data_IF_703077252068
#
_entry.id   IF_703077252068
#
_cell.length_a   1.000
_cell.length_b   1.000
_cell.length_c   1.000
_cell.angle_alpha   90.00
_cell.angle_beta   90.00
_cell.angle_gamma   90.00
#
_symmetry.space_group_name_H-M   'P 1'
#
loop_
_entity.id
_entity.type
_entity.pdbx_description
1 polymer ?
#
# COMPACT_ATOMS: atom_id res chain seq x y z
N UNK A 1 -36.89 -46.05 25.29
CA UNK A 1 -35.47 -46.21 24.97
C UNK A 1 -35.80 -46.19 23.18
N UNK A 2 -35.58 -44.77 22.45
CA UNK A 2 -35.50 -44.81 21.31
C UNK A 2 -34.15 -44.85 20.83
N UNK A 3 -34.73 -46.58 19.68
CA UNK A 3 -33.37 -46.66 18.64
C UNK A 3 -33.24 -45.63 17.50
N UNK A 4 -31.90 -45.71 17.68
CA UNK A 4 -30.99 -43.88 16.58
C UNK A 4 -31.26 -45.07 15.12
N UNK A 5 -31.78 -44.87 14.67
CA UNK A 5 -31.69 -45.50 12.64
C UNK A 5 -30.11 -45.04 12.53
N UNK A 6 -28.81 -45.58 12.21
CA UNK A 6 -27.98 -45.23 11.91
C UNK A 6 -28.25 -44.69 9.98
N UNK A 7 -28.13 -44.05 9.70
CA UNK A 7 -28.00 -43.68 8.25
C UNK A 7 -26.55 -43.62 8.03
N UNK A 8 -26.97 -44.44 6.96
CA UNK A 8 -26.01 -45.25 5.86
C UNK A 8 -25.52 -44.17 4.41
N UNK A 9 -24.84 -42.99 4.59
CA UNK A 9 -24.40 -42.68 3.80
C UNK A 9 -23.35 -43.71 2.14
N UNK A 10 -24.17 -43.75 1.56
CA UNK A 10 -23.18 -44.21 0.13
C UNK A 10 -22.20 -43.32 0.10
N UNK A 11 -20.66 -44.07 0.24
CA UNK A 11 -20.16 -43.16 -0.28
C UNK A 11 -20.19 -42.83 -1.91
N UNK A 12 -20.13 -41.79 -2.35
CA UNK A 12 -20.15 -41.38 -3.80
C UNK A 12 -18.83 -41.26 -4.60
N UNK A 13 -18.67 -41.96 -5.79
CA UNK A 13 -17.86 -42.15 -6.61
C UNK A 13 -17.19 -40.37 -6.74
N UNK A 14 -15.58 -40.80 -6.04
CA UNK A 14 -14.26 -39.61 -5.91
C UNK A 14 -14.76 -38.59 -7.00
N UNK A 15 -14.68 -39.11 -8.17
CA UNK A 15 -15.15 -38.25 -9.45
C UNK A 15 -16.06 -36.67 -9.51
N UNK A 16 -17.35 -37.62 -8.80
CA UNK A 16 -18.58 -36.72 -8.59
C UNK A 16 -18.52 -35.74 -7.53
N UNK A 17 -18.10 -36.04 -6.72
CA UNK A 17 -17.92 -35.16 -5.17
C UNK A 17 -17.01 -33.71 -5.67
N UNK A 18 -15.80 -33.86 -6.56
CA UNK A 18 -14.97 -32.56 -6.82
C UNK A 18 -16.09 -31.34 -7.70
N UNK A 19 -16.76 -31.58 -8.57
CA UNK A 19 -17.59 -30.84 -9.65
C UNK A 19 -19.05 -29.96 -8.55
N UNK A 20 -18.82 -30.66 -7.47
CA UNK A 20 -19.86 -30.01 -6.92
C UNK A 20 -19.43 -29.22 -5.66
N UNK A 21 -18.61 -28.96 -5.14
CA UNK A 21 -17.72 -28.38 -4.29
C UNK A 21 -16.95 -27.05 -4.90
N UNK A 22 -17.13 -27.17 -6.35
CA UNK A 22 -15.89 -25.88 -6.93
C UNK A 22 -17.47 -24.89 -7.44
N UNK A 23 -18.98 -25.25 -7.45
CA UNK A 23 -19.96 -23.92 -7.70
C UNK A 23 -20.33 -23.77 -6.70
N UNK A 24 -20.43 -23.99 -4.89
CA UNK A 24 -20.85 -23.22 -3.72
C UNK A 24 -19.58 -22.03 -3.20
N UNK A 25 -18.47 -22.47 -4.00
CA UNK A 25 -17.40 -21.31 -3.18
C UNK A 25 -17.83 -20.07 -4.09
N UNK A 26 -18.09 -19.41 -5.18
CA UNK A 26 -17.82 -18.72 -6.28
C UNK A 26 -19.60 -17.88 -6.10
N UNK A 27 -20.65 -18.47 -5.36
CA UNK A 27 -21.64 -17.75 -5.27
C UNK A 27 -21.76 -16.88 -4.33
N UNK A 28 -20.82 -17.05 -3.37
CA UNK A 28 -20.75 -16.22 -2.05
C UNK A 28 -19.90 -15.22 -1.56
N UNK A 29 -18.95 -15.02 -2.65
CA UNK A 29 -18.28 -13.13 -2.86
C UNK A 29 -19.28 -12.44 -3.94
N UNK A 30 -19.80 -12.88 -4.87
CA UNK A 30 -20.78 -12.06 -5.66
C UNK A 30 -21.84 -11.54 -4.95
N UNK A 31 -22.17 -11.84 -3.87
CA UNK A 31 -23.58 -10.88 -3.46
C UNK A 31 -23.07 -10.58 -2.54
N UNK A 32 -21.74 -10.43 -1.56
CA UNK A 32 -21.40 -9.71 -0.65
C UNK A 32 -21.23 -8.11 -1.12
N UNK A 33 -20.35 -8.21 -2.72
CA UNK A 33 -19.83 -6.92 -3.43
C UNK A 33 -20.97 -6.22 -3.68
N UNK A 34 -22.26 -6.57 -4.19
CA UNK A 34 -23.17 -5.74 -5.04
C UNK A 34 -24.04 -4.99 -3.31
N UNK A 35 -24.20 -5.86 -2.48
CA UNK A 35 -24.78 -5.45 -1.25
C UNK A 35 -23.97 -4.45 -0.18
N UNK A 36 -22.86 -4.56 -0.57
CA UNK A 36 -21.76 -3.25 0.00
C UNK A 36 -21.84 -2.06 -1.05
N UNK A 37 -21.94 -2.44 -2.47
CA UNK A 37 -22.05 -1.19 -3.13
C UNK A 37 -23.20 -0.57 -2.97
N UNK A 38 -24.44 -1.28 -3.00
CA UNK A 38 -25.68 -0.70 -2.92
C UNK A 38 -26.19 -0.13 -1.34
N UNK A 39 -25.60 -0.60 -0.42
CA UNK A 39 -25.49 0.19 1.09
C UNK A 39 -24.85 1.21 0.97
N UNK A 40 -23.77 1.43 0.66
CA UNK A 40 -22.90 2.71 0.92
C UNK A 40 -23.40 4.08 -0.50
N UNK A 41 -24.28 3.56 -1.32
CA UNK A 41 -24.51 4.42 -2.76
C UNK A 41 -25.78 4.99 -2.36
N UNK A 42 -26.54 4.78 -1.22
CA UNK A 42 -27.72 5.37 -0.91
C UNK A 42 -27.99 6.82 -0.10
N UNK A 43 -27.07 7.17 -0.27
CA UNK A 43 -26.59 8.63 0.42
C UNK A 43 -26.06 9.74 -0.03
N UNK A 44 -25.89 10.10 -1.26
CA UNK A 44 -25.11 10.31 -2.16
C UNK A 44 -25.83 11.68 -3.27
N UNK A 45 -26.87 12.15 -2.64
CA UNK A 45 -27.88 13.24 -3.68
C UNK A 45 -27.61 14.71 -2.61
N UNK A 46 -27.18 15.39 -2.76
CA UNK A 46 -27.28 16.89 -2.79
C UNK A 46 -25.69 17.67 -2.97
N UNK A 47 -25.88 18.08 -3.71
CA UNK A 47 -24.68 18.98 -4.29
C UNK A 47 -25.27 20.24 -4.30
N UNK A 48 -24.90 21.36 -3.44
CA UNK A 48 -25.27 22.77 -3.83
C UNK A 48 -23.64 23.27 -3.25
N UNK A 49 -23.08 24.13 -4.15
CA UNK A 49 -21.54 24.64 -4.50
C UNK A 49 -21.94 26.01 -3.07
N UNK A 50 -20.91 26.00 -2.53
CA UNK A 50 -20.09 27.70 -2.23
C UNK A 50 -19.23 27.67 -1.08
N UNK A 51 -17.73 27.65 -1.53
CA UNK A 51 -16.86 28.19 -0.69
C UNK A 51 -16.12 27.93 0.53
N UNK A 52 -15.11 27.80 0.45
CA UNK A 52 -13.86 28.29 1.50
C UNK A 52 -14.06 27.22 2.99
N UNK A 53 -13.59 26.33 3.38
CA UNK A 53 -12.67 26.66 4.42
C UNK A 53 -11.44 25.37 4.74
N UNK A 54 -10.61 25.90 4.69
CA UNK A 54 -9.37 24.67 4.96
C UNK A 54 -9.81 23.80 6.40
N UNK A 55 -10.10 22.09 6.05
CA UNK A 55 -9.99 21.32 6.74
C UNK A 55 -9.05 20.18 6.64
N UNK A 56 -7.91 20.56 6.62
CA UNK A 56 -6.87 19.18 6.21
C UNK A 56 -7.15 18.58 7.50
N UNK A 57 -8.75 17.64 7.24
CA UNK A 57 -8.41 16.57 8.84
C UNK A 57 -7.34 15.44 8.21
N UNK A 58 -6.58 15.50 8.63
CA UNK A 58 -5.86 14.58 8.18
C UNK A 58 -6.28 13.31 9.83
N UNK A 59 -6.21 12.12 8.66
CA UNK A 59 -6.60 11.07 9.60
C UNK A 59 -5.47 10.88 10.93
N UNK A 60 -5.12 12.19 11.75
CA UNK A 60 -4.31 11.44 12.60
C UNK A 60 -5.08 11.24 14.23
N UNK A 61 -5.13 10.14 14.64
CA UNK A 61 -5.19 9.90 16.15
C UNK A 61 -6.09 8.11 16.41
N UNK A 62 -5.45 7.22 16.17
CA UNK A 62 -5.76 6.59 17.33
C UNK A 62 -4.27 5.19 17.15
N UNK A 63 -3.56 5.70 16.98
CA UNK A 63 -2.51 4.74 17.11
C UNK A 63 -1.10 5.76 17.49
N UNK A 64 -1.16 6.08 18.75
CA UNK A 64 0.05 7.11 19.05
C UNK A 64 1.73 5.98 18.94
N UNK A 65 2.00 5.74 17.65
CA UNK A 65 3.09 5.21 17.92
C UNK A 65 4.20 5.84 18.95
N UNK A 66 4.48 5.10 19.89
CA UNK A 66 6.18 5.67 20.57
C UNK A 66 7.00 6.22 19.56
N UNK A 67 6.94 5.90 18.11
CA UNK A 67 7.52 6.40 17.45
C UNK A 67 7.15 7.69 17.14
N UNK A 68 7.79 9.13 16.19
CA UNK A 68 7.76 9.29 15.18
C UNK A 68 8.16 9.21 13.51
N UNK A 69 7.46 9.50 12.94
CA UNK A 69 8.56 9.26 11.50
C UNK A 69 9.58 10.11 11.74
N UNK A 70 9.96 11.28 11.92
CA UNK A 70 11.09 11.83 12.05
C UNK A 70 12.01 11.78 13.10
N UNK A 71 11.81 10.92 13.99
CA UNK A 71 12.89 10.40 14.47
C UNK A 71 13.60 8.95 14.02
N UNK A 72 12.48 8.44 13.49
CA UNK A 72 12.87 7.25 12.56
C UNK A 72 14.11 7.53 11.45
N UNK A 73 13.06 8.25 10.28
CA UNK A 73 13.68 8.55 8.96
C UNK A 73 14.36 10.03 8.91
N UNK A 74 15.27 10.08 8.15
CA UNK A 74 16.02 11.16 8.20
C UNK A 74 15.38 12.19 6.78
N UNK A 75 15.68 13.33 7.09
CA UNK A 75 15.15 14.45 6.08
C UNK A 75 16.13 14.33 4.95
N UNK A 76 15.44 14.84 3.76
CA UNK A 76 15.93 14.10 2.49
C UNK A 76 16.10 15.73 1.87
N UNK A 77 17.01 16.26 0.94
CA UNK A 77 17.09 16.99 0.11
C UNK A 77 17.07 16.98 -1.65
N UNK A 78 16.25 16.29 -2.18
CA UNK A 78 16.73 15.92 -3.34
C UNK A 78 18.00 16.35 -4.46
N UNK A 79 18.51 17.53 -4.07
CA UNK A 79 19.84 18.20 -4.81
C UNK A 79 21.08 16.71 -4.29
N UNK A 80 20.92 16.43 -3.31
CA UNK A 80 21.93 15.39 -2.84
C UNK A 80 22.13 14.25 -4.00
N UNK A 81 20.97 13.88 -4.52
CA UNK A 81 21.05 13.33 -5.84
C UNK A 81 21.34 13.37 -7.22
N UNK A 82 21.28 14.49 -7.25
CA UNK A 82 21.24 15.26 -8.75
C UNK A 82 22.21 14.61 -9.43
N UNK A 83 23.33 14.30 -8.88
CA UNK A 83 24.65 13.52 -10.24
C UNK A 83 24.15 12.20 -10.54
N UNK A 84 22.91 11.27 -9.26
CA UNK A 84 22.42 9.82 -10.13
C UNK A 84 21.78 10.09 -11.21
N UNK A 85 21.32 11.52 -11.79
CA UNK A 85 20.53 11.25 -12.99
C UNK A 85 20.81 11.21 -13.94
N UNK A 86 20.56 10.18 -15.14
CA UNK A 86 21.09 9.88 -16.32
C UNK A 86 20.03 10.77 -17.31
N UNK A 87 20.62 10.72 -18.56
CA UNK A 87 20.63 11.38 -20.02
C UNK A 87 20.03 10.16 -20.40
N UNK A 88 18.80 10.23 -21.35
CA UNK A 88 18.52 9.04 -22.32
C UNK A 88 17.73 10.16 -23.61
N UNK A 89 19.31 10.16 -24.55
CA UNK A 89 17.87 10.89 -25.68
C UNK A 89 17.90 12.55 -25.23
N UNK A 90 18.79 13.02 -24.63
CA UNK A 90 18.42 14.38 -24.43
C UNK A 90 17.60 14.71 -23.19
N UNK A 91 16.65 13.22 -22.63
CA UNK A 91 15.82 13.52 -21.62
C UNK A 91 16.70 13.17 -20.55
N UNK A 92 16.67 13.95 -19.37
CA UNK A 92 16.98 13.58 -17.80
C UNK A 92 15.76 12.63 -17.06
N UNK A 93 16.33 11.50 -16.61
CA UNK A 93 15.91 10.45 -16.24
C UNK A 93 15.79 9.76 -14.94
N UNK A 94 15.33 9.01 -13.97
CA UNK A 94 15.14 8.70 -12.59
C UNK A 94 15.13 6.95 -13.33
N UNK A 95 16.80 6.34 -12.97
CA UNK A 95 16.40 4.98 -13.04
C UNK A 95 16.52 3.77 -11.92
N UNK A 96 16.81 2.71 -11.92
CA UNK A 96 17.05 1.56 -10.44
C UNK A 96 18.52 2.03 -9.89
N UNK A 97 19.19 2.41 -10.65
CA UNK A 97 20.37 3.45 -9.90
C UNK A 97 20.32 4.08 -9.02
N UNK A 98 19.31 5.32 -9.02
CA UNK A 98 19.16 6.32 -8.50
C UNK A 98 18.26 5.23 -7.12
N UNK A 99 17.47 5.12 -7.42
CA UNK A 99 17.00 4.24 -6.16
C UNK A 99 17.59 3.20 -5.48
N UNK A 100 18.36 2.62 -5.30
CA UNK A 100 19.59 1.51 -5.19
C UNK A 100 20.04 2.58 -3.92
N UNK A 101 20.84 3.73 -4.70
CA UNK A 101 21.75 4.72 -3.84
C UNK A 101 21.22 5.36 -2.74
N UNK A 102 19.60 5.47 -3.27
CA UNK A 102 18.59 6.50 -2.20
C UNK A 102 18.75 5.49 -1.03
N UNK A 103 17.83 4.09 -1.46
CA UNK A 103 17.88 3.31 -0.46
C UNK A 103 18.57 2.98 0.69
N UNK A 104 19.54 2.91 0.08
CA UNK A 104 20.74 2.80 0.83
C UNK A 104 21.55 3.97 1.50
N UNK A 105 21.31 5.10 1.37
CA UNK A 105 21.12 6.34 2.08
C UNK A 105 20.19 6.49 3.20
N UNK A 106 19.03 6.13 2.84
CA UNK A 106 17.89 5.99 3.86
C UNK A 106 18.41 5.31 5.01
N UNK A 107 18.64 3.68 4.52
CA UNK A 107 19.40 2.50 5.72
C UNK A 107 20.35 2.87 6.39
N UNK A 108 21.68 3.85 5.78
CA UNK A 108 22.55 4.21 7.00
C UNK A 108 22.48 5.11 7.70
N UNK A 109 20.97 6.21 7.15
CA UNK A 109 20.82 7.45 8.16
C UNK A 109 19.59 7.49 8.93
N UNK A 110 19.23 6.08 9.50
CA UNK A 110 18.09 6.00 9.92
C UNK A 110 18.23 6.81 11.26
N UNK A 111 17.66 7.32 11.91
CA UNK A 111 17.72 7.68 13.86
C UNK A 111 17.57 6.56 14.50
N UNK A 112 17.26 5.52 14.15
CA UNK A 112 17.15 3.88 15.12
C UNK A 112 18.52 2.70 14.77
N UNK A 113 18.80 2.41 15.99
CA UNK A 113 19.72 0.97 15.21
C UNK A 113 18.81 -0.36 15.23
N UNK A 114 17.58 -0.69 15.47
CA UNK A 114 16.80 -1.58 15.66
C UNK A 114 15.66 -1.72 15.15
N UNK A 115 15.07 -2.51 14.72
CA UNK A 115 13.70 -2.94 14.03
C UNK A 115 13.70 -3.64 12.44
N UNK A 116 12.85 -3.74 11.90
CA UNK A 116 13.02 -3.93 10.29
C UNK A 116 12.43 -3.01 9.79
N UNK A 117 13.33 -3.05 8.33
CA UNK A 117 12.63 -2.10 7.17
C UNK A 117 12.26 -3.15 6.16
N UNK A 118 11.23 -2.54 5.78
CA UNK A 118 10.66 -2.70 4.08
C UNK A 118 10.69 -1.68 3.43
N UNK A 119 10.50 -1.63 1.85
CA UNK A 119 10.59 -0.59 1.35
C UNK A 119 10.18 -1.14 -0.14
N UNK A 120 9.22 -0.73 -0.79
CA UNK A 120 8.86 -0.89 -2.04
C UNK A 120 8.83 0.47 -3.07
N UNK A 121 8.93 0.38 -4.37
CA UNK A 121 9.40 1.54 -5.55
C UNK A 121 8.72 1.41 -6.57
N UNK A 122 7.86 2.24 -7.21
CA UNK A 122 7.48 1.98 -8.84
C UNK A 122 7.33 3.51 -9.61
N UNK A 123 8.51 3.22 -10.51
CA UNK A 123 8.44 4.16 -11.37
C UNK A 123 6.90 4.69 -12.22
N UNK A 124 6.56 5.97 -12.15
CA UNK A 124 5.41 6.08 -12.51
C UNK A 124 5.45 6.28 -13.83
N UNK A 125 6.79 6.82 -14.17
CA UNK A 125 7.47 7.04 -15.35
C UNK A 125 8.97 7.12 -15.57
N UNK A 126 9.27 7.76 -16.69
CA UNK A 126 11.13 7.96 -16.60
C UNK A 126 11.39 9.14 -15.96
N UNK A 127 10.76 9.83 -14.79
CA UNK A 127 10.94 10.35 -14.74
C UNK A 127 10.52 11.29 -13.37
N UNK A 128 9.96 9.80 -12.86
CA UNK A 128 9.07 10.09 -11.32
C UNK A 128 9.10 8.95 -11.00
N UNK A 129 9.44 8.65 -9.47
CA UNK A 129 9.54 7.43 -9.22
C UNK A 129 9.00 7.53 -7.63
N UNK A 130 8.05 6.91 -6.79
CA UNK A 130 7.46 6.65 -5.70
C UNK A 130 8.36 5.91 -4.77
N UNK A 131 8.86 6.18 -3.73
CA UNK A 131 9.72 5.20 -2.57
C UNK A 131 9.02 5.21 -1.47
N UNK A 132 8.59 4.07 -1.18
CA UNK A 132 7.79 3.56 -0.09
C UNK A 132 8.48 2.85 1.22
N UNK A 133 8.90 3.75 2.43
CA UNK A 133 9.52 2.73 3.73
C UNK A 133 8.32 2.61 4.60
N UNK A 134 8.56 1.09 5.24
CA UNK A 134 8.21 1.07 6.35
C UNK A 134 8.92 -0.01 7.57
N UNK A 135 9.17 1.20 8.70
CA UNK A 135 10.01 0.43 9.94
C UNK A 135 9.15 -0.08 10.91
N UNK A 136 9.34 -1.55 11.32
CA UNK A 136 8.69 -2.09 12.09
C UNK A 136 9.29 -2.47 12.78
N UNK A 137 9.35 -2.74 14.28
CA UNK A 137 9.24 -2.92 15.58
C UNK A 137 8.74 -3.24 16.65
N UNK A 138 8.58 -4.58 17.27
CA UNK A 138 7.82 -5.11 18.20
C UNK A 138 6.56 -5.36 16.96
N UNK A 139 5.22 -4.23 17.57
CA UNK A 139 3.85 -4.17 16.95
C UNK A 139 3.49 -2.99 16.11
N UNK A 140 4.20 -1.89 16.24
CA UNK A 140 4.69 -0.87 15.92
C UNK A 140 5.08 -0.80 13.98
N UNK A 141 4.57 0.30 13.73
CA UNK A 141 4.43 0.23 11.87
C UNK A 141 4.60 1.62 11.93
N UNK A 142 5.86 2.61 11.23
CA UNK A 142 6.01 3.72 10.84
C UNK A 142 6.16 4.28 8.97
N UNK A 143 5.66 4.41 8.67
CA UNK A 143 5.48 4.84 6.94
C UNK A 143 6.49 6.39 6.38
N UNK A 144 6.77 6.21 5.86
CA UNK A 144 7.39 7.13 5.20
C UNK A 144 7.48 6.82 3.37
N UNK A 145 7.04 7.78 2.45
CA UNK A 145 6.85 8.11 1.12
C UNK A 145 8.55 9.08 0.93
N UNK A 146 8.82 8.96 -0.06
CA UNK A 146 9.52 9.45 -0.91
C UNK A 146 9.34 9.69 -2.24
N UNK A 147 8.94 11.34 -2.94
CA UNK A 147 8.41 11.54 -4.12
C UNK A 147 9.68 11.82 -4.87
N UNK A 148 9.96 11.25 -6.12
CA UNK A 148 11.03 12.06 -6.86
C UNK A 148 10.49 12.38 -8.48
N UNK A 149 10.59 13.60 -8.35
CA UNK A 149 9.68 14.54 -9.80
C UNK A 149 11.53 14.93 -10.49
N UNK A 150 11.36 14.41 -12.19
CA UNK A 150 12.18 15.61 -12.73
C UNK A 150 11.21 16.62 -13.74
N UNK A 151 11.23 17.71 -12.85
CA UNK A 151 10.80 19.01 -13.72
C UNK A 151 11.13 19.79 -14.18
N UNK A 152 11.46 20.33 -15.04
CA UNK A 152 12.13 21.59 -15.80
C UNK A 152 13.91 21.05 -15.98
N UNK A 153 14.42 19.72 -15.92
CA UNK A 153 15.66 19.23 -15.66
C UNK A 153 15.92 19.32 -14.22
N UNK A 154 15.20 19.68 -13.53
CA UNK A 154 15.27 19.80 -11.96
C UNK A 154 15.03 18.34 -11.06
N UNK A 155 15.44 17.82 -10.29
CA UNK A 155 14.75 17.11 -9.71
C UNK A 155 14.76 17.98 -8.05
N UNK A 156 13.05 17.07 -7.67
CA UNK A 156 12.57 18.06 -6.73
C UNK A 156 11.60 16.48 -5.89
#
# INVERSE_FOLDING_TARGET
MKLLKKIKFKLFDKKKLIFFSLSILVISSITFITIYFVYNNKNGEHQKQNNNLINNKTLDDENSSMYSEKDIFPEVNPRDYYELINVEKGVAIIDENFVSFFVKDIIKRLGVSFGDIKFYYKFLNKQNVKIEFVWIFDDEKVYKNYYFKIENGIIT
#
